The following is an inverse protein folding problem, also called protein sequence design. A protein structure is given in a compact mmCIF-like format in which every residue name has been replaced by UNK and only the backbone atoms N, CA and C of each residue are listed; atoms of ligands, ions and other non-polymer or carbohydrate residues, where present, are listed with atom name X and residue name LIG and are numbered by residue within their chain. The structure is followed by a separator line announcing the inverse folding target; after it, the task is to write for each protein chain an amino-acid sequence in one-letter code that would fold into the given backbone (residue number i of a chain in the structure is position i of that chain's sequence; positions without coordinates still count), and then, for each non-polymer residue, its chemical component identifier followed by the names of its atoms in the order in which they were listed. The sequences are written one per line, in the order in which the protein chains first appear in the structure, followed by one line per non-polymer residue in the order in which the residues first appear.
data_IF_651181492762
#
_entry.id   IF_651181492762
#
_cell.length_a   1.000
_cell.length_b   1.000
_cell.length_c   1.000
_cell.angle_alpha   90.00
_cell.angle_beta   90.00
_cell.angle_gamma   90.00
#
_symmetry.space_group_name_H-M   'P 1'
#
loop_
_entity.id
_entity.type
_entity.pdbx_description
1 polymer ?
#
# COMPACT_ATOMS: atom_id res chain seq x y z
N UNK A 1 -5.54 23.07 -2.34
CA UNK A 1 -6.20 21.99 -0.74
C UNK A 1 -6.55 21.05 -1.43
N UNK A 2 -6.27 19.60 -0.58
CA UNK A 2 -6.53 18.84 -0.71
C UNK A 2 -7.73 18.30 -1.15
N UNK A 3 -8.59 17.32 -1.74
CA UNK A 3 -9.64 16.45 -1.58
C UNK A 3 -9.66 15.01 -1.46
N UNK A 4 -10.41 14.85 -0.20
CA UNK A 4 -10.93 12.90 -0.09
C UNK A 4 -11.41 12.65 -0.99
N UNK A 5 -10.99 11.34 -1.61
CA UNK A 5 -11.76 10.41 -2.93
C UNK A 5 -12.00 9.13 -2.12
N UNK A 6 -13.50 8.86 -2.55
CA UNK A 6 -13.26 7.44 -2.15
C UNK A 6 -11.97 6.09 -2.49
N UNK A 7 -11.65 5.50 -1.05
CA UNK A 7 -10.68 4.67 -1.78
C UNK A 7 -11.40 3.15 -2.38
N UNK A 8 -10.95 2.71 -3.53
CA UNK A 8 -11.78 1.68 -4.33
C UNK A 8 -11.49 -0.12 -4.06
N UNK A 9 -12.39 -0.33 -2.37
CA UNK A 9 -11.84 -1.39 -1.99
C UNK A 9 -12.03 -2.69 -3.04
N UNK A 10 -12.94 -2.29 -3.98
CA UNK A 10 -13.40 -3.70 -5.32
C UNK A 10 -11.74 -3.91 -5.66
N UNK A 11 -11.02 -2.98 -6.02
CA UNK A 11 -9.79 -2.77 -6.46
C UNK A 11 -8.58 -3.41 -5.71
N UNK A 12 -8.26 -3.04 -4.95
CA UNK A 12 -7.38 -3.76 -3.84
C UNK A 12 -7.86 -5.29 -3.68
N UNK A 13 -9.50 -5.97 -3.66
CA UNK A 13 -9.27 -7.36 -3.75
C UNK A 13 -9.82 -7.60 -4.95
N UNK A 14 -9.61 -7.42 -6.40
CA UNK A 14 -9.46 -7.88 -7.11
C UNK A 14 -7.95 -7.88 -7.81
N UNK A 15 -7.21 -7.29 -7.30
CA UNK A 15 -5.77 -7.04 -7.35
C UNK A 15 -5.06 -8.06 -6.52
N UNK A 16 -5.83 -8.29 -5.24
CA UNK A 16 -5.19 -9.60 -4.58
C UNK A 16 -5.69 -10.77 -4.82
N UNK A 17 -6.77 -11.00 -5.13
CA UNK A 17 -7.36 -12.43 -6.05
C UNK A 17 -6.67 -12.84 -7.43
N UNK A 18 -6.28 -11.45 -7.95
CA UNK A 18 -5.19 -12.18 -9.26
C UNK A 18 -3.80 -12.47 -9.09
N UNK A 19 -3.93 -12.02 -8.16
CA UNK A 19 -2.21 -11.95 -7.59
C UNK A 19 -1.37 -12.40 -6.45
N UNK A 20 -2.47 -13.18 -5.50
CA UNK A 20 -1.98 -14.15 -4.78
C UNK A 20 -1.29 -15.14 -4.65
N UNK A 21 -1.55 -15.70 -5.45
CA UNK A 21 -0.91 -17.24 -5.98
C UNK A 21 0.38 -16.87 -7.37
N UNK A 22 0.83 -15.44 -7.75
CA UNK A 22 1.94 -15.26 -8.46
C UNK A 22 2.29 -14.58 -7.90
N UNK A 23 3.06 -13.68 -9.05
CA UNK A 23 3.70 -12.39 -8.94
C UNK A 23 3.42 -11.05 -10.12
N UNK A 24 3.53 -9.99 -9.89
CA UNK A 24 3.30 -8.77 -10.61
C UNK A 24 4.92 -8.69 -11.10
N UNK A 25 4.90 -8.70 -12.44
CA UNK A 25 6.46 -8.29 -13.09
C UNK A 25 6.69 -6.71 -12.49
N UNK A 26 6.13 -5.47 -12.88
CA UNK A 26 6.08 -4.89 -12.72
C UNK A 26 6.67 -4.23 -11.08
N UNK A 27 6.92 -4.77 -9.94
CA UNK A 27 7.34 -5.12 -9.27
C UNK A 27 8.46 -6.11 -8.63
N UNK A 28 9.68 -5.39 -7.77
CA UNK A 28 10.33 -6.54 -7.48
C UNK A 28 9.81 -7.41 -6.65
N UNK A 29 10.03 -8.90 -6.47
CA UNK A 29 9.82 -9.70 -5.47
C UNK A 29 11.40 -9.85 -4.41
N UNK A 30 10.52 -9.63 -3.29
CA UNK A 30 11.18 -9.26 -2.26
C UNK A 30 11.26 -10.64 -1.21
N UNK A 31 11.13 -11.17 -1.65
CA UNK A 31 10.71 -12.92 -1.09
C UNK A 31 12.06 -13.43 -0.05
N UNK A 32 13.15 -13.23 -1.26
CA UNK A 32 14.26 -13.58 -0.76
C UNK A 32 15.32 -12.83 -0.11
N UNK A 33 14.70 -11.23 0.45
CA UNK A 33 15.36 -10.13 0.84
C UNK A 33 14.51 -9.43 2.46
N UNK A 34 13.70 -10.46 3.01
CA UNK A 34 13.26 -10.37 3.84
C UNK A 34 11.54 -10.19 3.62
N UNK A 35 10.97 -10.32 2.78
CA UNK A 35 9.79 -10.72 2.73
C UNK A 35 8.54 -9.86 1.71
N UNK A 36 8.04 -10.25 0.80
CA UNK A 36 7.13 -9.83 -0.12
C UNK A 36 5.46 -9.23 0.47
N UNK A 37 5.56 -9.66 1.86
CA UNK A 37 3.91 -9.76 2.57
C UNK A 37 3.57 -7.86 2.27
N UNK A 38 4.56 -6.86 3.27
CA UNK A 38 3.63 -5.03 3.02
C UNK A 38 4.33 -5.11 1.21
N UNK A 39 4.99 -5.26 0.50
CA UNK A 39 5.11 -4.95 -0.96
C UNK A 39 3.49 -5.22 -1.50
N UNK A 40 3.23 -6.85 -1.37
CA UNK A 40 1.91 -7.18 -1.96
C UNK A 40 0.70 -6.50 -1.63
N UNK A 41 0.69 -5.72 -0.44
CA UNK A 41 -0.37 -5.07 0.45
C UNK A 41 -0.17 -3.40 -0.05
N UNK A 42 0.37 -3.02 -0.12
CA UNK A 42 0.94 -1.87 -0.98
C UNK A 42 0.56 -1.68 -2.47
N UNK A 43 1.05 -2.87 -3.43
CA UNK A 43 0.29 -2.86 -4.18
C UNK A 43 -1.03 -3.14 -4.18
N UNK A 44 -1.80 -3.90 -3.50
CA UNK A 44 -3.24 -4.09 -3.36
C UNK A 44 -3.82 -2.40 -3.35
N UNK A 45 -3.04 -1.89 -1.93
CA UNK A 45 -3.60 -0.30 -1.54
C UNK A 45 -3.31 0.69 -2.85
N UNK A 46 -2.28 0.38 -3.51
CA UNK A 46 -2.06 1.29 -4.97
C UNK A 46 -3.42 0.80 -6.28
N UNK A 47 -3.20 -0.27 -6.15
CA UNK A 47 -4.94 -0.75 -6.88
C UNK A 47 -6.46 0.01 -6.55
N UNK A 48 -6.48 0.34 -5.44
CA UNK A 48 -7.58 0.83 -4.83
C UNK A 48 -7.50 2.08 -4.85
N UNK A 49 -6.18 2.80 -4.45
CA UNK A 49 -6.03 4.41 -4.45
C UNK A 49 -5.97 5.04 -5.49
N UNK A 50 -4.69 4.21 -6.06
CA UNK A 50 -4.04 5.04 -7.82
C UNK A 50 -3.41 6.12 -7.15
N UNK A 51 -3.22 6.31 -6.11
CA UNK A 51 -2.03 7.32 -5.65
C UNK A 51 -0.92 7.07 -4.49
N UNK A 52 0.12 7.25 -5.38
CA UNK A 52 1.17 7.41 -4.82
C UNK A 52 1.40 8.60 -3.81
N UNK A 53 2.82 8.38 -2.91
CA UNK A 53 2.99 9.48 -1.93
C UNK A 53 4.06 9.88 -2.24
N UNK A 54 4.99 10.61 -3.17
CA UNK A 54 6.28 10.97 -3.56
C UNK A 54 7.04 12.02 -2.26
N UNK A 55 7.09 11.67 -1.26
CA UNK A 55 7.41 12.49 -0.56
C UNK A 55 8.59 11.84 -0.24
N UNK A 56 9.91 12.58 0.32
CA UNK A 56 10.97 11.93 0.09
C UNK A 56 11.19 11.40 1.98
N UNK A 57 11.54 9.85 2.34
CA UNK A 57 11.56 9.36 3.28
C UNK A 57 10.41 8.98 4.06
N UNK A 58 9.39 9.98 4.13
CA UNK A 58 7.97 9.81 4.73
C UNK A 58 7.30 9.61 4.28
N UNK A 59 7.01 9.75 3.01
CA UNK A 59 5.60 9.04 1.52
C UNK A 59 5.57 8.02 2.24
N UNK A 60 5.08 7.22 1.01
CA UNK A 60 4.89 6.03 0.45
C UNK A 60 4.63 5.80 -1.27
N UNK A 61 5.69 5.38 -1.52
CA UNK A 61 5.78 4.99 -3.00
C UNK A 61 7.32 3.76 -3.59
N UNK A 62 6.52 3.56 -4.24
CA UNK A 62 7.57 2.49 -5.20
C UNK A 62 7.96 3.33 -6.67
N UNK A 63 9.17 3.31 -6.98
CA UNK A 63 9.82 3.69 -8.23
C UNK A 63 10.50 2.46 -8.87
N UNK A 64 11.39 2.11 -7.91
CA UNK A 64 12.32 0.57 -8.39
C UNK A 64 12.55 0.18 -7.13
N UNK A 65 13.47 -1.09 -6.88
CA UNK A 65 13.75 -1.42 -5.98
C UNK A 65 14.76 -0.22 -4.82
N UNK A 66 15.62 0.19 -5.75
CA UNK A 66 16.39 1.04 -5.29
C UNK A 66 16.16 2.48 -5.05
N UNK A 67 14.54 2.57 -5.55
CA UNK A 67 13.88 3.94 -5.17
C UNK A 67 12.62 3.97 -4.57
N UNK A 68 12.20 3.66 -3.74
CA UNK A 68 11.65 3.86 -2.86
C UNK A 68 11.60 4.03 -1.38
N UNK A 69 10.26 3.99 -0.69
CA UNK A 69 9.95 4.68 0.90
C UNK A 69 9.79 3.20 1.75
N UNK A 70 10.61 3.35 2.76
CA UNK A 70 10.45 2.15 3.88
C UNK A 70 8.87 1.73 4.28
N UNK A 71 8.30 2.83 3.67
CA UNK A 71 6.49 2.30 3.99
C UNK A 71 6.04 1.99 3.19
N UNK A 72 6.89 2.00 1.83
CA UNK A 72 5.89 0.65 0.80
C UNK A 72 6.44 -1.00 0.87
N UNK A 73 7.65 -1.47 2.07
CA UNK A 73 8.03 -2.59 1.78
C UNK A 73 7.75 -2.93 3.64
N UNK A 74 7.75 -2.18 4.69
CA UNK A 74 8.20 -2.10 6.05
C UNK A 74 6.95 -1.98 6.38
N UNK A 75 6.32 -3.02 7.25
CA UNK A 75 5.09 -2.98 8.34
C UNK A 75 4.90 -1.68 9.01
N UNK A 76 5.65 -1.58 9.88
CA UNK A 76 5.81 -0.87 11.21
C UNK A 76 6.11 0.93 10.23
N UNK A 77 6.23 1.00 9.04
CA UNK A 77 6.58 1.93 8.68
C UNK A 77 4.78 2.57 7.79
N UNK A 78 4.60 1.55 7.15
CA UNK A 78 3.29 1.08 6.54
C UNK A 78 2.05 1.88 7.35
N UNK A 79 1.66 1.31 8.59
CA UNK A 79 1.31 1.22 9.55
C UNK A 79 1.56 2.94 9.63
N UNK A 80 2.48 3.47 10.50
CA UNK A 80 2.65 4.85 10.40
C UNK A 80 2.28 5.32 9.72
N UNK A 81 2.48 5.41 8.10
CA UNK A 81 1.89 5.98 7.13
C UNK A 81 0.63 5.68 6.88
N UNK A 82 -0.01 5.35 6.97
CA UNK A 82 -1.47 5.01 6.72
C UNK A 82 -2.50 6.08 7.96
N UNK A 83 -1.91 5.30 9.19
CA UNK A 83 -2.38 6.13 10.50
C UNK A 83 -2.31 7.42 10.77
N UNK A 84 -1.17 8.34 10.35
CA UNK A 84 -0.79 9.20 9.87
C UNK A 84 -0.31 10.33 8.72
N UNK A 85 -0.86 9.77 7.44
CA UNK A 85 -1.10 10.95 6.62
C UNK A 85 -2.20 11.71 6.09
N UNK A 86 -1.73 13.05 6.39
CA UNK A 86 -2.25 13.90 6.00
C UNK A 86 -2.17 14.94 4.52
N UNK A 87 -1.27 13.69 3.33
CA UNK A 87 -1.05 14.10 2.28
C UNK A 87 -2.01 13.73 1.58
N UNK A 88 -0.87 13.33 0.07
CA UNK A 88 -1.12 12.41 -0.76
C UNK A 88 -1.34 11.41 -0.72
N UNK A 89 -1.75 10.41 -1.39
CA UNK A 89 -2.05 9.04 -0.57
C UNK A 89 -3.22 8.48 -0.32
N UNK A 90 -3.28 7.30 0.42
CA UNK A 90 -4.17 6.64 1.15
C UNK A 90 -3.91 6.97 2.68
N UNK A 91 -4.98 6.96 3.51
CA UNK A 91 -4.53 7.04 4.88
C UNK A 91 -5.57 6.04 5.37
N UNK A 92 -5.79 5.46 6.55
CA UNK A 92 -6.57 4.76 7.15
C UNK A 92 -6.74 4.84 8.78
N UNK A 93 -7.88 4.64 9.72
CA UNK A 93 -7.86 4.30 10.81
C UNK A 93 -7.59 2.90 11.95
N UNK A 94 -7.26 3.07 13.12
CA UNK A 94 -7.50 1.96 13.66
C UNK A 94 -8.98 1.60 14.06
N UNK A 95 -9.82 0.24 13.54
CA UNK A 95 -10.81 -0.25 13.93
C UNK A 95 -10.69 -1.79 14.54
N UNK A 96 -11.71 -1.98 15.16
CA UNK A 96 -12.25 -3.53 15.53
C UNK A 96 -11.72 -4.27 14.66
N UNK A 97 -11.88 -5.31 14.65
CA UNK A 97 -11.67 -6.63 13.01
C UNK A 97 -13.22 -6.44 13.01
N UNK A 98 -14.42 -6.80 13.66
CA UNK A 98 -15.90 -6.70 13.13
C UNK A 98 -15.70 -5.31 12.31
N UNK A 99 -15.35 -4.37 11.89
CA UNK A 99 -15.40 -3.27 11.03
C UNK A 99 -14.86 -3.42 10.25
N UNK A 100 -13.98 -4.40 10.01
CA UNK A 100 -13.28 -4.37 8.47
C UNK A 100 -14.00 -5.04 7.07
N UNK A 101 -13.96 -4.27 6.29
CA UNK A 101 -14.35 -4.67 4.83
C UNK A 101 -13.44 -4.94 3.89
N UNK A 102 -13.50 -6.26 3.05
CA UNK A 102 -12.65 -7.30 2.17
C UNK A 102 -11.92 -5.68 1.00
N UNK A 103 -10.60 -5.42 1.59
CA UNK A 103 -10.03 -4.77 0.79
C UNK A 103 -9.51 -3.40 1.14
N UNK A 104 -9.78 -3.45 3.01
CA UNK A 104 -8.91 -3.31 3.74
C UNK A 104 -7.88 -3.21 4.24
#
# INVERSE_FOLDING_TARGET
MLVIRPYRRERAVQYAERWATMRNPIFYDFTEVGGNCTNFVSQALYAGSCVMNYTPVFGWYYVTPNERTASWTGVDYLYRFLTGNRGLGPFGEEVAEDRLEPGD
#
